data_IF_155757154013
#
_entry.id   IF_155757154013
#
_cell.length_a   1.000
_cell.length_b   1.000
_cell.length_c   1.000
_cell.angle_alpha   90.00
_cell.angle_beta   90.00
_cell.angle_gamma   90.00
#
_symmetry.space_group_name_H-M   'P 1'
#
loop_
_entity.id
_entity.type
_entity.pdbx_description
1 polymer ?
#
# COMPACT_ATOMS: atom_id res chain seq x y z
N UNK A 1 0.44 -9.97 -9.28
CA UNK A 1 0.10 -8.70 -9.51
C UNK A 1 0.76 -7.73 -8.87
N UNK A 2 1.87 -6.98 -10.05
CA UNK A 2 2.72 -6.19 -9.02
C UNK A 2 2.23 -4.62 -9.47
N UNK A 3 1.72 -4.09 -9.88
CA UNK A 3 0.94 -2.76 -9.98
C UNK A 3 0.20 -2.55 -8.75
N UNK A 4 -0.36 -2.91 -8.02
CA UNK A 4 -1.54 -2.92 -7.09
C UNK A 4 -2.97 -2.28 -7.35
N UNK A 5 -3.25 -2.25 -8.64
CA UNK A 5 -4.14 -1.38 -8.96
C UNK A 5 -5.65 -1.90 -8.93
N UNK A 6 -5.64 -3.59 -8.96
CA UNK A 6 -6.31 -4.16 -8.82
C UNK A 6 -7.03 -5.11 -7.58
N UNK A 7 -6.87 -4.05 -6.59
CA UNK A 7 -7.23 -4.21 -5.36
C UNK A 7 -8.71 -4.05 -5.11
N UNK A 8 -9.43 -5.23 -4.75
CA UNK A 8 -10.83 -4.89 -4.16
C UNK A 8 -10.73 -6.06 -3.08
N UNK A 9 -12.24 -5.85 -2.30
CA UNK A 9 -12.91 -7.25 -1.54
C UNK A 9 -13.20 -8.41 -2.73
N UNK A 10 -12.58 -9.37 -2.01
CA UNK A 10 -13.37 -10.83 -3.07
C UNK A 10 -13.67 -11.95 -2.44
N UNK A 11 -15.01 -12.28 -1.75
CA UNK A 11 -15.02 -13.02 -0.65
C UNK A 11 -14.90 -12.73 0.39
N UNK A 12 -15.37 -11.68 0.83
CA UNK A 12 -14.95 -10.70 2.14
C UNK A 12 -13.54 -10.88 2.31
N UNK A 13 -12.74 -10.77 1.37
CA UNK A 13 -11.08 -10.88 1.58
C UNK A 13 -10.65 -10.11 1.00
N UNK A 14 -9.70 -8.49 1.49
CA UNK A 14 -8.72 -7.64 0.56
C UNK A 14 -8.05 -8.14 -0.31
N UNK A 15 -7.82 -8.74 -1.77
CA UNK A 15 -7.09 -9.37 -2.30
C UNK A 15 -6.82 -8.29 -3.88
N UNK A 16 -5.85 -8.91 -4.39
CA UNK A 16 -5.27 -8.39 -5.94
C UNK A 16 -6.63 -9.12 -7.00
N UNK A 17 -7.62 -8.87 -7.68
CA UNK A 17 -8.41 -10.27 -8.58
C UNK A 17 -7.63 -10.64 -9.68
N UNK A 18 -6.48 -10.01 -10.12
CA UNK A 18 -5.48 -10.51 -11.54
C UNK A 18 -4.40 -11.90 -10.88
N UNK A 19 -4.59 -12.25 -9.47
CA UNK A 19 -3.74 -13.20 -9.11
C UNK A 19 -5.02 -14.08 -7.92
N UNK A 20 -5.69 -13.55 -7.55
CA UNK A 20 -7.10 -14.40 -6.91
C UNK A 20 -7.65 -15.44 -7.65
N UNK A 21 -7.16 -16.03 -7.52
CA UNK A 21 -7.88 -17.78 -8.36
C UNK A 21 -9.33 -17.90 -8.47
N UNK A 22 -10.26 -17.68 -9.06
CA UNK A 22 -11.53 -18.13 -9.34
C UNK A 22 -12.26 -19.48 -8.42
N UNK A 23 -12.61 -19.38 -7.62
CA UNK A 23 -13.59 -20.44 -6.95
C UNK A 23 -14.43 -21.69 -7.90
N UNK A 24 -14.04 -22.77 -7.51
CA UNK A 24 -14.04 -23.98 -8.84
C UNK A 24 -15.87 -24.04 -8.35
N UNK A 25 -16.38 -24.03 -7.29
CA UNK A 25 -17.12 -24.36 -6.75
C UNK A 25 -18.51 -23.90 -7.43
N UNK A 26 -19.50 -24.02 -8.09
CA UNK A 26 -20.12 -23.69 -9.29
C UNK A 26 -21.32 -22.94 -8.71
N UNK A 27 -21.74 -23.37 -6.88
CA UNK A 27 -22.61 -23.53 -6.04
C UNK A 27 -22.72 -22.08 -5.21
N UNK A 28 -21.39 -21.71 -5.52
CA UNK A 28 -20.91 -20.37 -4.58
C UNK A 28 -21.14 -19.14 -5.56
N UNK A 29 -21.69 -18.07 -4.83
CA UNK A 29 -21.95 -16.88 -5.63
C UNK A 29 -20.46 -15.66 -4.98
N UNK A 30 -19.65 -16.04 -5.71
CA UNK A 30 -18.31 -15.01 -5.10
C UNK A 30 -19.19 -13.71 -5.24
N UNK A 31 -18.90 -12.93 -4.04
CA UNK A 31 -19.11 -11.47 -3.98
C UNK A 31 -17.64 -10.90 -4.38
N UNK A 32 -17.85 -9.68 -5.02
CA UNK A 32 -17.03 -8.71 -4.98
C UNK A 32 -17.13 -7.24 -4.83
N UNK A 33 -16.71 -6.68 -4.03
CA UNK A 33 -17.17 -5.32 -3.41
C UNK A 33 -15.81 -4.55 -3.61
N UNK A 34 -15.62 -2.88 -3.81
CA UNK A 34 -14.50 -2.39 -3.65
C UNK A 34 -14.26 -2.20 -2.19
N UNK A 35 -12.92 -2.05 -1.91
CA UNK A 35 -11.92 -1.94 -1.36
C UNK A 35 -13.12 -0.92 0.58
N UNK A 36 -12.89 -1.53 1.75
CA UNK A 36 -14.41 -0.99 2.42
C UNK A 36 -13.55 0.16 2.46
N UNK A 37 -14.68 0.97 3.31
CA UNK A 37 -14.16 2.11 3.76
C UNK A 37 -13.58 3.26 2.96
N UNK A 38 -14.04 2.73 1.89
CA UNK A 38 -13.59 4.39 0.65
C UNK A 38 -14.85 5.00 0.20
N UNK A 39 -14.93 5.93 -0.24
CA UNK A 39 -15.84 6.33 -1.37
C UNK A 39 -15.51 6.11 -2.30
N UNK A 40 -16.46 5.64 -2.94
CA UNK A 40 -16.77 4.57 -4.26
C UNK A 40 -17.32 5.79 -5.52
N UNK A 41 -16.13 6.18 -6.30
CA UNK A 41 -16.52 7.17 -7.33
C UNK A 41 -17.52 5.82 -7.99
N UNK A 42 -17.38 5.43 -9.05
CA UNK A 42 -17.83 4.84 -9.42
C UNK A 42 -17.83 3.02 -9.40
N UNK A 43 -18.24 1.57 -10.02
CA UNK A 43 -18.60 0.69 -9.49
C UNK A 43 -17.51 0.17 -8.69
N UNK A 44 -16.32 -0.56 -8.94
CA UNK A 44 -15.58 -1.25 -7.97
C UNK A 44 -14.25 -0.36 -8.03
N UNK A 45 -14.25 1.16 -8.42
CA UNK A 45 -13.52 2.10 -8.72
C UNK A 45 -13.73 3.33 -7.24
N UNK A 46 -12.53 2.73 -5.78
CA UNK A 46 -12.70 3.69 -4.98
C UNK A 46 -12.13 4.95 -5.36
N UNK A 47 -12.24 6.00 -4.46
CA UNK A 47 -11.59 7.45 -4.90
C UNK A 47 -10.06 7.14 -4.97
N UNK A 48 -9.80 7.31 -5.53
CA UNK A 48 -8.09 7.17 -5.43
C UNK A 48 -7.87 8.03 -3.84
N UNK A 49 -7.29 7.55 -3.17
CA UNK A 49 -6.94 8.06 -1.91
C UNK A 49 -5.82 9.54 -1.80
N UNK A 50 -5.62 10.00 -3.44
CA UNK A 50 -4.86 10.79 -3.73
C UNK A 50 -4.58 12.32 -2.13
N UNK A 51 -5.88 12.94 -1.42
CA UNK A 51 -5.42 13.64 -0.77
C UNK A 51 -4.84 12.24 0.60
N UNK A 52 -4.72 11.47 1.14
CA UNK A 52 -4.07 10.58 1.99
C UNK A 52 -2.60 9.78 1.06
N UNK A 53 -2.63 9.55 0.04
CA UNK A 53 -1.24 9.91 -0.46
C UNK A 53 -0.36 11.01 -0.56
N UNK A 54 -1.08 12.30 -0.24
CA UNK A 54 -0.80 13.52 0.11
C UNK A 54 0.15 13.19 1.61
N UNK A 55 0.11 12.39 2.05
CA UNK A 55 0.76 12.02 3.23
C UNK A 55 2.09 11.25 3.08
N UNK A 56 2.30 10.32 2.24
CA UNK A 56 3.50 10.09 1.29
C UNK A 56 4.64 11.47 0.92
N UNK A 57 4.12 12.63 0.71
CA UNK A 57 4.88 13.79 1.31
C UNK A 57 4.75 14.06 2.45
N UNK A 58 6.00 13.32 3.37
CA UNK A 58 6.68 13.89 4.35
C UNK A 58 7.01 15.40 3.20
N UNK A 59 5.98 16.21 3.66
CA UNK A 59 6.81 17.71 2.51
C UNK A 59 8.85 17.55 2.41
N UNK A 60 9.33 17.43 1.20
CA UNK A 60 10.04 18.48 0.94
C UNK A 60 11.26 18.53 1.87
N UNK A 61 11.08 16.92 2.11
CA UNK A 61 12.56 16.69 3.43
C UNK A 61 13.44 15.04 2.94
N UNK A 62 12.77 14.78 1.67
CA UNK A 62 13.69 14.09 0.95
C UNK A 62 15.44 14.71 0.62
N UNK A 63 15.27 16.17 1.12
CA UNK A 63 16.41 16.67 0.96
C UNK A 63 16.68 17.04 2.28
N UNK A 64 16.84 16.53 3.54
CA UNK A 64 17.96 16.43 4.85
C UNK A 64 19.04 15.74 4.36
N UNK A 65 19.30 16.14 3.59
CA UNK A 65 20.77 15.17 3.13
C UNK A 65 21.59 16.17 4.58
N UNK A 66 21.91 15.42 5.26
CA UNK A 66 23.13 15.82 6.32
C UNK A 66 24.29 15.58 4.54
N UNK A 67 24.11 17.03 4.16
CA UNK A 67 25.93 16.80 3.67
C UNK A 67 26.19 16.27 2.21
N UNK A 68 25.41 15.49 1.46
CA UNK A 68 26.15 14.59 0.72
C UNK A 68 25.51 15.42 -0.79
N UNK A 69 26.91 16.18 -1.05
CA UNK A 69 27.22 16.27 -2.73
C UNK A 69 26.91 15.48 -3.26
N UNK A 70 26.03 15.40 -4.27
CA UNK A 70 25.44 14.58 -5.50
C UNK A 70 26.66 13.70 -6.57
N UNK A 71 28.14 14.75 -6.18
CA UNK A 71 29.00 14.24 -6.84
C UNK A 71 30.55 13.35 -6.39
N UNK A 72 29.94 12.72 -4.84
CA UNK A 72 30.75 12.04 -4.63
C UNK A 72 30.38 10.60 -4.50
N UNK A 73 31.08 9.92 -5.91
CA UNK A 73 31.27 8.47 -5.59
C UNK A 73 32.10 8.22 -5.09
N UNK A 74 31.76 7.46 -3.49
CA UNK A 74 32.43 6.47 -2.71
C UNK A 74 31.41 5.58 -1.85
N UNK A 75 32.02 4.54 -2.14
CA UNK A 75 31.76 3.38 -1.14
C UNK A 75 31.84 3.29 -0.23
N UNK A 76 31.11 4.42 0.60
CA UNK A 76 31.36 4.48 2.32
C UNK A 76 30.35 4.34 2.99
N UNK A 77 30.36 3.70 3.85
CA UNK A 77 29.17 2.94 4.56
C UNK A 77 27.78 2.18 4.18
N UNK A 78 27.78 1.06 3.44
CA UNK A 78 27.43 0.15 3.74
C UNK A 78 27.34 -0.70 4.92
N UNK A 79 27.66 -0.26 5.86
CA UNK A 79 27.85 -0.71 7.47
C UNK A 79 26.45 -1.22 7.84
N UNK A 80 25.36 -0.26 7.48
CA UNK A 80 24.01 -0.50 8.58
C UNK A 80 23.03 -1.08 7.35
N UNK A 81 23.37 -1.86 5.82
CA UNK A 81 22.89 -2.13 4.78
C UNK A 81 23.08 -4.02 5.55
N UNK A 82 22.13 -4.21 6.57
CA UNK A 82 22.20 -5.66 6.60
C UNK A 82 20.77 -6.20 5.68
N UNK A 83 21.32 -6.51 4.68
CA UNK A 83 20.15 -7.18 3.75
C UNK A 83 18.97 -7.34 3.99
N UNK A 84 19.06 -8.52 4.62
CA UNK A 84 17.99 -9.65 5.84
C UNK A 84 16.61 -8.57 6.39
N UNK A 85 16.77 -7.54 6.64
CA UNK A 85 16.42 -6.40 7.63
C UNK A 85 15.12 -5.28 6.36
N UNK A 86 16.35 -6.00 5.02
CA UNK A 86 15.53 -4.47 4.17
C UNK A 86 14.25 -5.98 3.39
N UNK A 87 14.70 -7.21 3.28
CA UNK A 87 13.86 -8.00 2.95
C UNK A 87 12.63 -7.92 3.51
N UNK A 88 11.09 -7.70 2.81
CA UNK A 88 9.98 -8.10 3.27
C UNK A 88 9.15 -6.12 3.39
N UNK A 89 9.91 -5.45 3.09
CA UNK A 89 9.65 -4.00 2.95
C UNK A 89 9.30 -3.34 2.06
N UNK A 90 10.28 -3.47 1.10
CA UNK A 90 10.04 -2.75 -0.10
C UNK A 90 9.96 -3.15 -1.19
N UNK A 91 9.22 -4.44 -1.10
CA UNK A 91 8.57 -5.16 -1.64
C UNK A 91 7.22 -5.28 -1.99
N UNK A 92 6.96 -3.77 -0.91
CA UNK A 92 5.23 -2.74 -0.55
C UNK A 92 4.58 -2.68 -2.21
N UNK A 93 3.81 -2.96 -2.95
CA UNK A 93 3.43 -2.50 -4.13
C UNK A 93 2.60 -1.12 -3.57
N UNK A 94 2.18 -0.85 -2.54
CA UNK A 94 1.77 0.16 -2.44
C UNK A 94 -0.23 0.21 -2.73
N UNK A 95 -0.67 -1.14 -2.48
CA UNK A 95 -1.80 -1.75 -3.17
C UNK A 95 -3.24 -1.23 -2.28
N UNK A 96 -3.26 -0.95 -1.14
CA UNK A 96 -3.87 -0.15 0.05
C UNK A 96 -4.79 -1.43 0.40
N UNK A 97 -4.87 -2.76 0.15
CA UNK A 97 -5.23 -4.05 1.29
C UNK A 97 -5.02 -3.85 2.55
N UNK A 98 -4.03 -3.41 2.67
CA UNK A 98 -3.58 -3.64 4.60
C UNK A 98 -4.33 -3.05 5.23
N UNK A 99 -4.33 -1.34 4.39
CA UNK A 99 -4.58 -0.44 5.25
C UNK A 99 -6.52 -0.53 5.46
N UNK A 100 -6.96 -0.90 4.33
CA UNK A 100 -8.55 -1.07 4.47
C UNK A 100 -8.64 -2.73 4.57
N UNK A 101 -7.96 -3.27 4.84
CA UNK A 101 -8.43 -4.51 5.76
C UNK A 101 -8.73 -4.01 7.83
N UNK A 102 -8.31 -3.02 7.88
CA UNK A 102 -7.85 -2.49 9.51
C UNK A 102 -8.75 -1.61 10.08
N UNK A 103 -9.92 -2.24 10.79
CA UNK A 103 -10.41 -1.28 11.52
C UNK A 103 -10.68 0.19 12.33
N UNK A 104 -9.14 0.38 12.91
CA UNK A 104 -8.13 1.30 13.00
C UNK A 104 -8.40 2.97 12.00
N UNK A 105 -8.39 2.16 10.49
CA UNK A 105 -7.96 2.71 9.74
C UNK A 105 -9.40 3.11 8.81
N UNK A 106 -10.64 2.46 9.12
CA UNK A 106 -11.44 3.04 8.90
C UNK A 106 -11.93 4.03 10.03
N UNK A 107 -11.99 3.44 11.21
CA UNK A 107 -12.30 4.89 12.24
C UNK A 107 -11.90 6.40 12.45
N UNK A 108 -10.72 5.72 12.08
CA UNK A 108 -9.78 7.17 12.58
C UNK A 108 -8.05 7.32 11.13
N UNK A 109 -8.80 7.16 9.79
CA UNK A 109 -7.66 7.66 8.65
C UNK A 109 -7.54 8.46 8.38
N UNK A 110 -8.45 9.16 8.76
CA UNK A 110 -7.63 11.16 9.03
C UNK A 110 -6.50 11.00 9.54
N UNK A 111 -6.06 10.16 11.09
CA UNK A 111 -4.83 10.53 11.93
C UNK A 111 -3.90 9.18 12.06
N UNK A 112 -4.39 7.97 11.60
CA UNK A 112 -4.22 6.74 11.51
C UNK A 112 -3.63 7.04 10.01
N UNK A 113 -2.27 6.86 10.15
CA UNK A 113 -1.19 6.64 8.98
C UNK A 113 -2.07 5.07 8.04
N UNK A 114 -1.93 3.93 8.95
CA UNK A 114 -2.43 2.67 8.09
C UNK A 114 -1.04 2.17 8.13
N UNK A 115 -1.09 0.57 7.82
CA UNK A 115 -0.14 -0.48 8.13
C UNK A 115 0.67 -0.30 6.65
N UNK A 116 0.52 0.20 5.67
CA UNK A 116 0.92 0.17 4.44
C UNK A 116 1.92 1.68 4.36
N UNK A 117 1.73 2.59 5.64
CA UNK A 117 2.96 3.68 5.55
C UNK A 117 3.69 3.59 6.75
N UNK A 118 3.33 2.73 7.51
CA UNK A 118 3.51 2.80 8.70
C UNK A 118 4.75 1.79 8.12
N UNK A 119 5.00 0.92 7.53
CA UNK A 119 6.47 -0.32 6.99
C UNK A 119 7.11 0.41 5.92
N UNK A 120 6.96 1.97 5.74
CA UNK A 120 8.53 2.48 4.97
C UNK A 120 9.54 2.67 5.81
#
# INVERSE_FOLDING_TARGET
GICGSCAMNIAGGNTLACIKKIDGDLNKVTKIYPLPHMYVVKDLVPVSAAPAWGWQRPGDTLGMGWGVNPRCHSPEVTAWRVPSLQDGLYECILCACCSTSCPSYWWNGDKYLGPAVLMQ
#
